data_IF_163134904860
#
_entry.id   IF_163134904860
#
_cell.length_a   1.000
_cell.length_b   1.000
_cell.length_c   1.000
_cell.angle_alpha   90.00
_cell.angle_beta   90.00
_cell.angle_gamma   90.00
#
_symmetry.space_group_name_H-M   'P 1'
#
loop_
_entity.id
_entity.type
_entity.pdbx_description
1 polymer ?
#
# COMPACT_ATOMS: atom_id res chain seq x y z
N UNK A 1 -3.71 -7.43 -3.55
CA UNK A 1 -3.77 -6.70 -4.78
C UNK A 1 -4.04 -5.09 -4.25
N UNK A 2 -3.56 -4.46 -5.21
CA UNK A 2 -3.66 -2.75 -5.32
C UNK A 2 -5.00 -2.84 -4.95
N UNK A 3 -5.72 -3.10 -5.66
CA UNK A 3 -7.27 -2.55 -5.70
C UNK A 3 -7.87 -2.61 -4.28
N UNK A 4 -7.60 -4.21 -3.94
CA UNK A 4 -8.27 -4.42 -2.67
C UNK A 4 -7.86 -3.74 -1.72
N UNK A 5 -6.42 -3.77 -1.84
CA UNK A 5 -5.89 -2.59 -0.65
C UNK A 5 -6.32 -1.12 -0.24
N UNK A 6 -7.05 -0.76 -1.73
CA UNK A 6 -7.17 0.44 -1.89
C UNK A 6 -8.49 0.68 -0.92
N UNK A 7 -9.16 -0.01 -0.60
CA UNK A 7 -10.28 0.16 0.49
C UNK A 7 -10.05 -0.31 2.21
N UNK A 8 -8.95 -0.16 2.22
CA UNK A 8 -8.03 -0.22 4.00
C UNK A 8 -7.79 1.16 4.26
N UNK A 9 -8.12 1.44 5.62
CA UNK A 9 -7.88 2.22 5.92
C UNK A 9 -6.28 2.87 5.97
N UNK A 10 -5.47 1.90 6.83
CA UNK A 10 -4.23 1.77 6.44
C UNK A 10 -3.24 0.37 6.32
N UNK A 11 -2.43 0.50 5.29
CA UNK A 11 -1.62 -0.40 5.68
C UNK A 11 -0.27 -0.71 5.42
N UNK A 12 0.52 -2.02 5.80
CA UNK A 12 2.03 -1.92 6.04
C UNK A 12 2.69 -2.60 4.90
N UNK A 13 3.51 -2.30 4.53
CA UNK A 13 4.00 -3.01 3.59
C UNK A 13 5.34 -3.82 4.21
N UNK A 14 5.33 -4.64 4.24
CA UNK A 14 6.67 -5.62 4.84
C UNK A 14 7.37 -6.21 3.37
N UNK A 15 8.85 -5.85 4.13
CA UNK A 15 9.71 -6.61 2.89
C UNK A 15 10.73 -7.39 4.01
N UNK A 16 11.26 -8.23 3.78
CA UNK A 16 12.64 -9.22 4.55
C UNK A 16 11.93 -9.38 5.76
N UNK A 17 10.90 -9.78 5.93
CA UNK A 17 10.00 -9.79 7.76
C UNK A 17 10.31 -8.13 8.22
N UNK A 18 10.61 -7.33 7.26
CA UNK A 18 10.46 -5.88 8.15
C UNK A 18 9.58 -4.95 7.85
N UNK A 19 9.12 -3.94 8.74
CA UNK A 19 7.92 -3.00 8.36
C UNK A 19 9.02 -2.56 7.82
N UNK A 20 8.61 -2.17 5.82
CA UNK A 20 9.07 -0.94 5.13
C UNK A 20 8.34 0.31 5.11
N UNK A 21 7.10 0.47 4.99
CA UNK A 21 6.42 1.71 4.96
C UNK A 21 4.82 1.41 5.49
N UNK A 22 4.27 2.51 5.90
CA UNK A 22 3.11 2.55 6.02
C UNK A 22 2.17 3.66 5.55
N UNK A 23 1.38 3.25 4.98
CA UNK A 23 0.10 3.90 4.40
C UNK A 23 -0.91 4.48 5.06
N UNK A 24 -1.48 5.44 5.64
CA UNK A 24 -2.73 6.01 5.92
C UNK A 24 -3.71 6.29 4.85
N UNK A 25 -4.44 6.17 4.64
CA UNK A 25 -5.79 6.59 3.53
C UNK A 25 -6.12 8.04 4.15
N UNK A 26 -6.15 8.12 5.44
CA UNK A 26 -6.68 10.06 5.97
C UNK A 26 -7.69 10.29 5.39
N UNK A 27 -7.35 11.89 4.67
CA UNK A 27 -8.81 11.98 4.52
C UNK A 27 -8.43 11.94 2.39
N UNK A 28 -7.53 11.36 2.04
CA UNK A 28 -7.08 10.85 0.61
C UNK A 28 -8.53 10.06 -0.28
N UNK A 29 -9.38 10.76 -1.05
CA UNK A 29 -10.18 9.37 -1.89
C UNK A 29 -9.30 7.94 -2.14
N UNK A 30 -10.48 7.24 -2.09
CA UNK A 30 -9.95 5.95 -2.96
C UNK A 30 -8.95 5.86 -3.88
N UNK A 31 -8.97 6.63 -4.72
CA UNK A 31 -8.43 6.64 -6.14
C UNK A 31 -7.24 6.91 -5.53
N UNK A 32 -6.81 8.19 -5.02
CA UNK A 32 -5.74 8.73 -4.53
C UNK A 32 -5.00 8.00 -3.91
N UNK A 33 -5.55 7.24 -2.47
CA UNK A 33 -5.04 6.52 -2.26
C UNK A 33 -4.41 4.66 -2.69
N UNK A 34 -5.38 4.35 -3.73
CA UNK A 34 -4.77 3.89 -4.39
C UNK A 34 -3.71 3.89 -5.26
N UNK A 35 -3.54 5.73 -5.71
CA UNK A 35 -1.76 5.66 -7.14
C UNK A 35 -1.26 5.93 -6.08
N UNK A 36 -1.61 5.80 -4.35
CA UNK A 36 0.14 5.73 -3.37
C UNK A 36 0.51 4.44 -3.41
N UNK A 37 -0.75 3.66 -3.38
CA UNK A 37 -0.33 2.50 -3.29
C UNK A 37 0.76 1.77 -4.08
N UNK A 38 0.17 2.09 -5.80
CA UNK A 38 0.79 1.85 -6.61
C UNK A 38 2.31 2.41 -6.91
N UNK A 39 2.45 3.68 -6.09
CA UNK A 39 3.93 4.10 -5.90
C UNK A 39 4.95 2.90 -5.16
N UNK A 40 4.42 2.90 -3.98
CA UNK A 40 5.22 2.10 -3.01
C UNK A 40 5.27 0.85 -3.82
N UNK A 41 4.77 0.05 -4.37
CA UNK A 41 4.44 -1.52 -4.96
C UNK A 41 5.62 -1.20 -6.26
N UNK A 42 5.74 -0.25 -6.63
CA UNK A 42 6.99 0.39 -7.79
C UNK A 42 8.13 0.29 -7.03
N UNK A 43 8.43 0.70 -5.78
CA UNK A 43 9.44 0.68 -5.11
C UNK A 43 9.91 -0.84 -4.75
N UNK A 44 9.11 -1.31 -4.17
CA UNK A 44 9.26 -2.49 -3.44
C UNK A 44 9.57 -3.79 -4.62
N UNK A 45 9.35 -3.71 -6.24
CA UNK A 45 9.37 -4.17 -7.37
C UNK A 45 8.56 -4.65 -7.82
N UNK A 46 7.56 -4.25 -7.41
CA UNK A 46 5.84 -4.40 -8.52
C UNK A 46 5.44 -5.32 -7.90
N UNK A 47 5.38 -5.72 -6.80
CA UNK A 47 4.70 -6.86 -5.85
C UNK A 47 4.26 -6.69 -4.96
N UNK A 48 2.63 -6.55 -4.62
CA UNK A 48 2.45 -6.17 -3.22
C UNK A 48 2.05 -7.70 -2.69
N UNK A 49 2.40 -8.53 -2.13
CA UNK A 49 2.02 -10.09 -1.41
C UNK A 49 1.18 -9.15 -0.03
N UNK A 50 1.88 -8.79 0.70
CA UNK A 50 1.55 -9.23 2.36
C UNK A 50 0.72 -7.41 2.92
N UNK A 51 -0.32 -7.49 2.52
CA UNK A 51 -1.17 -6.04 2.46
C UNK A 51 -1.65 -6.58 4.04
N UNK A 52 -1.85 -5.69 4.87
CA UNK A 52 -2.51 -5.04 6.21
C UNK A 52 -3.18 -4.38 6.46
#
# INVERSE_FOLDING_TARGET
>A
DSFTASYCDRILFIKDGKIFTELVRGTNTRRQFFNKILDVVALLGGDVRDVR
#
